data_IF_597428725997
#
_entry.id   IF_597428725997
#
_cell.length_a   1.000
_cell.length_b   1.000
_cell.length_c   1.000
_cell.angle_alpha   90.00
_cell.angle_beta   90.00
_cell.angle_gamma   90.00
#
_symmetry.space_group_name_H-M   'P 1'
#
loop_
_entity.id
_entity.type
_entity.pdbx_description
1 polymer ?
#
# COMPACT_ATOMS: atom_id res chain seq x y z
N UNK A 1 36.17 -10.30 -2.58
CA UNK A 1 35.09 -9.49 -2.31
C UNK A 1 34.38 -10.48 -2.27
N UNK A 2 33.07 -10.99 -2.14
CA UNK A 2 32.32 -11.69 -2.06
C UNK A 2 30.91 -11.83 -1.14
N UNK A 3 30.58 -10.59 -1.18
CA UNK A 3 29.58 -10.38 -0.72
C UNK A 3 28.04 -10.60 -1.34
N UNK A 4 27.63 -11.23 -0.73
CA UNK A 4 26.33 -11.44 -0.74
C UNK A 4 24.78 -11.05 -0.97
N UNK A 5 23.84 -11.13 -1.78
CA UNK A 5 22.49 -10.56 -2.10
C UNK A 5 21.49 -11.30 -2.00
N UNK A 6 20.50 -10.96 -1.52
CA UNK A 6 19.12 -11.72 -1.68
C UNK A 6 17.95 -10.96 -1.54
N UNK A 7 16.70 -11.61 -2.52
CA UNK A 7 15.75 -11.09 -2.84
C UNK A 7 14.88 -10.59 -1.31
N UNK A 8 14.36 -9.73 -1.26
CA UNK A 8 13.74 -9.09 0.11
C UNK A 8 14.37 -8.56 1.53
N UNK A 9 16.19 -8.82 1.23
CA UNK A 9 17.12 -7.97 1.73
C UNK A 9 17.14 -6.56 2.16
N UNK A 10 16.44 -6.08 1.00
CA UNK A 10 17.11 -4.32 0.91
C UNK A 10 15.49 -3.66 1.54
N UNK A 11 15.30 -2.53 0.45
CA UNK A 11 14.57 -1.42 0.39
C UNK A 11 12.72 -2.42 0.26
N UNK A 12 11.89 -1.18 0.80
CA UNK A 12 10.45 -2.06 0.52
C UNK A 12 10.25 -0.99 -0.59
N UNK A 13 8.92 -1.45 -0.92
CA UNK A 13 8.18 -1.13 -2.85
C UNK A 13 8.41 0.35 -2.68
N UNK A 14 8.22 1.37 -1.42
CA UNK A 14 8.26 2.89 -1.39
C UNK A 14 10.00 3.27 -1.72
N UNK A 15 10.93 2.33 -1.71
CA UNK A 15 12.23 2.70 -2.25
C UNK A 15 12.81 2.42 -0.85
N UNK A 16 12.82 2.55 0.14
CA UNK A 16 13.38 2.82 1.32
C UNK A 16 13.46 1.56 2.19
N UNK A 17 14.30 1.67 3.43
CA UNK A 17 14.11 0.90 4.72
C UNK A 17 13.48 1.96 5.84
N UNK A 18 12.59 1.87 6.45
CA UNK A 18 12.39 2.86 7.22
C UNK A 18 11.85 2.38 8.71
N UNK A 19 13.17 2.03 9.77
CA UNK A 19 12.19 1.53 11.27
C UNK A 19 11.47 2.27 12.03
N UNK A 20 11.17 3.62 11.62
CA UNK A 20 9.98 4.37 12.56
C UNK A 20 8.96 4.06 12.10
N UNK A 21 8.82 3.45 11.09
CA UNK A 21 7.62 3.47 10.30
C UNK A 21 7.14 1.57 10.31
N UNK A 22 5.74 1.16 10.23
CA UNK A 22 5.13 -0.05 9.91
C UNK A 22 5.55 -0.26 8.67
N UNK A 23 6.13 -1.55 8.15
CA UNK A 23 6.62 -2.31 7.02
C UNK A 23 6.34 -3.34 6.95
N UNK A 24 5.53 -3.78 6.00
CA UNK A 24 5.65 -5.13 5.26
C UNK A 24 6.85 -6.21 4.82
N UNK A 25 7.46 -7.35 5.55
CA UNK A 25 8.32 -8.35 5.25
C UNK A 25 8.41 -8.91 3.83
N UNK A 26 6.93 -9.04 3.58
CA UNK A 26 7.02 -9.34 2.01
C UNK A 26 7.48 -8.87 0.78
N UNK A 27 8.37 -9.72 0.31
CA UNK A 27 9.20 -9.32 -1.06
C UNK A 27 8.71 -9.22 -1.85
N UNK A 28 8.24 -8.03 -2.01
CA UNK A 28 7.74 -7.63 -3.84
C UNK A 28 8.09 -8.12 -4.58
N UNK A 29 9.51 -7.94 -5.08
CA UNK A 29 10.30 -8.52 -6.31
C UNK A 29 9.87 -9.65 -6.44
N UNK A 30 9.88 -10.20 -8.02
CA UNK A 30 9.83 -11.94 -8.23
C UNK A 30 8.30 -12.69 -8.53
N UNK A 31 7.52 -11.92 -7.34
CA UNK A 31 6.13 -12.17 -7.18
C UNK A 31 5.37 -11.77 -8.40
N UNK A 32 4.41 -12.68 -8.60
CA UNK A 32 3.30 -12.36 -9.66
C UNK A 32 2.77 -11.70 -9.67
N UNK A 33 2.56 -10.84 -10.49
CA UNK A 33 1.83 -9.29 -10.03
C UNK A 33 -0.03 -9.35 -10.43
N UNK A 34 -0.56 -10.60 -10.91
CA UNK A 34 -2.11 -11.58 -11.05
C UNK A 34 -2.52 -11.61 -9.75
N UNK A 35 -2.01 -12.53 -8.95
CA UNK A 35 -2.70 -13.49 -7.64
C UNK A 35 -1.47 -13.15 -6.44
N UNK A 36 -0.65 -12.52 -6.57
CA UNK A 36 0.47 -12.70 -5.07
C UNK A 36 -0.14 -11.41 -4.40
N UNK A 37 -0.73 -11.38 -3.28
CA UNK A 37 -1.35 -10.63 -2.72
C UNK A 37 0.06 -9.73 -1.60
N UNK A 38 0.82 -9.91 -1.61
CA UNK A 38 1.99 -9.70 -1.09
C UNK A 38 2.55 -8.59 -1.72
N UNK A 39 2.43 -8.84 -2.98
CA UNK A 39 2.74 -7.84 -4.01
C UNK A 39 2.14 -6.41 -4.21
N UNK A 40 0.89 -7.43 -4.27
CA UNK A 40 -0.53 -6.59 -5.19
C UNK A 40 -0.30 -5.37 -4.38
N UNK A 41 -0.75 -5.56 -2.80
CA UNK A 41 -1.03 -5.01 -1.39
C UNK A 41 -0.12 -3.81 -1.40
N UNK A 42 1.12 -4.19 -1.23
CA UNK A 42 2.20 -3.69 -1.30
C UNK A 42 2.42 -2.06 -1.84
N UNK A 43 2.23 -2.63 -3.46
CA UNK A 43 1.79 -1.47 -4.23
C UNK A 43 0.68 -0.62 -4.11
N UNK A 44 -0.44 -1.50 -4.11
CA UNK A 44 -1.53 -0.62 -4.19
C UNK A 44 -1.89 0.08 -2.32
N UNK A 45 -1.09 -0.53 -1.69
CA UNK A 45 -1.49 0.59 -0.31
C UNK A 45 -0.44 2.23 0.21
N UNK A 46 0.78 1.98 -1.22
CA UNK A 46 1.40 2.95 -1.55
C UNK A 46 0.88 4.53 -2.38
N UNK A 47 0.20 3.91 -3.46
CA UNK A 47 -1.09 4.24 -4.66
C UNK A 47 -1.85 5.17 -3.99
N UNK A 48 -2.74 4.34 -2.68
CA UNK A 48 -3.82 4.74 -1.81
C UNK A 48 -3.49 5.73 -0.94
N UNK A 49 -2.05 5.43 -0.03
CA UNK A 49 -1.59 6.27 0.87
C UNK A 49 -1.34 7.66 0.10
N UNK A 50 -0.63 7.57 -0.85
CA UNK A 50 -0.27 8.91 -1.75
C UNK A 50 -1.87 9.60 -2.27
N UNK A 51 -2.52 9.35 -2.62
CA UNK A 51 -3.68 9.70 -3.33
C UNK A 51 -5.10 10.04 -2.23
N UNK A 52 -4.47 9.51 -0.80
CA UNK A 52 -5.38 10.27 0.97
C UNK A 52 -4.49 11.44 0.87
N UNK A 53 -3.00 11.33 0.86
CA UNK A 53 -2.75 12.76 1.37
C UNK A 53 -2.51 13.86 0.22
N UNK A 54 -3.15 13.18 -0.96
CA UNK A 54 -3.24 14.47 -2.36
C UNK A 54 -4.37 14.94 -1.77
N UNK A 55 -5.61 14.31 -1.94
CA UNK A 55 -7.12 14.52 -1.63
C UNK A 55 -7.87 14.91 -0.82
N UNK A 56 -7.22 14.64 0.59
CA UNK A 56 -7.67 15.09 1.79
C UNK A 56 -7.23 15.69 2.32
N UNK A 57 -7.53 16.96 2.71
CA UNK A 57 -7.18 18.04 3.44
C UNK A 57 -6.57 18.09 5.21
N UNK A 58 -5.96 18.20 6.04
CA UNK A 58 -5.73 18.24 7.06
C UNK A 58 -5.11 16.73 7.54
N UNK A 59 -4.52 16.12 6.88
CA UNK A 59 -3.77 14.65 7.13
C UNK A 59 -2.22 15.02 7.26
N UNK A 60 -1.89 14.68 8.70
CA UNK A 60 -0.32 15.14 8.41
C UNK A 60 0.39 13.70 8.01
N UNK A 61 -0.38 12.80 8.42
CA UNK A 61 0.74 11.31 8.20
C UNK A 61 -1.09 9.89 7.83
N UNK A 62 -0.45 9.20 6.69
CA UNK A 62 -1.78 8.38 6.72
C UNK A 62 -0.37 6.81 6.66
N UNK A 63 -1.04 5.86 7.77
CA UNK A 63 -0.21 4.65 7.58
C UNK A 63 -1.49 3.78 6.83
N UNK A 64 -1.17 3.23 5.58
CA UNK A 64 -2.30 2.06 5.29
C UNK A 64 -1.71 0.84 5.61
N UNK A 65 -2.74 -0.23 5.41
CA UNK A 65 -2.54 -1.75 5.93
C UNK A 65 -3.11 -2.75 5.38
N UNK A 66 -3.13 -3.42 4.40
CA UNK A 66 -4.27 -4.57 3.94
C UNK A 66 -3.36 -5.89 4.19
N UNK A 67 -4.64 -6.58 4.69
CA UNK A 67 -4.35 -8.20 5.14
C UNK A 67 -5.12 -8.58 3.86
N UNK A 68 -4.86 -9.45 3.63
CA UNK A 68 -5.33 -10.94 2.83
C UNK A 68 -5.77 -12.23 3.64
N UNK A 69 -6.30 -12.63 3.02
CA UNK A 69 -7.11 -13.80 3.41
C UNK A 69 -6.66 -14.86 2.30
N UNK A 70 -5.83 -15.98 2.49
CA UNK A 70 -5.96 -17.70 1.26
C UNK A 70 -7.48 -17.71 1.37
N UNK A 71 -7.31 -17.86 -0.27
CA UNK A 71 -8.72 -18.18 -1.37
C UNK A 71 -10.03 -16.99 -0.78
N UNK A 72 -9.72 -16.19 -0.44
CA UNK A 72 -10.51 -14.73 -0.48
C UNK A 72 -10.27 -14.08 -1.64
N UNK A 73 -11.04 -13.05 -2.58
CA UNK A 73 -10.96 -12.11 -3.56
C UNK A 73 -10.09 -11.24 -3.53
N UNK A 74 -8.81 -10.79 -4.23
CA UNK A 74 -7.68 -9.84 -4.24
C UNK A 74 -8.41 -8.27 -4.01
N UNK A 75 -9.70 -7.92 -4.42
CA UNK A 75 -10.66 -7.11 -3.80
C UNK A 75 -11.43 -7.11 -2.79
N UNK A 76 -11.33 -7.93 -2.16
CA UNK A 76 -12.21 -8.33 -0.97
C UNK A 76 -10.73 -8.71 0.39
N UNK A 77 -9.89 -7.59 0.62
CA UNK A 77 -9.03 -8.36 2.01
C UNK A 77 -9.74 -8.51 2.90
N UNK A 78 -9.39 -9.04 3.81
CA UNK A 78 -9.60 -9.31 5.21
C UNK A 78 -9.75 -8.28 5.97
N UNK A 79 -9.26 -7.36 6.06
CA UNK A 79 -9.14 -5.91 6.81
C UNK A 79 -7.99 -4.94 5.78
N UNK A 80 -8.93 -3.68 5.95
CA UNK A 80 -8.19 -2.61 5.40
C UNK A 80 -7.94 -1.68 6.59
N UNK A 81 -7.12 -1.30 7.30
CA UNK A 81 -6.74 -0.29 8.11
C UNK A 81 -5.91 0.68 7.43
N UNK A 82 -6.63 2.06 7.75
CA UNK A 82 -5.97 3.50 7.92
C UNK A 82 -5.28 3.98 8.88
N UNK A 83 -4.17 3.82 9.72
CA UNK A 83 -4.07 5.28 10.97
C UNK A 83 -3.84 5.89 10.34
N UNK A 84 -4.47 7.36 10.64
CA UNK A 84 -4.15 8.90 10.14
C UNK A 84 -3.87 9.85 11.57
N UNK A 85 -2.96 10.22 11.28
CA UNK A 85 -2.44 11.42 12.02
C UNK A 85 -3.09 13.21 11.93
N UNK A 86 -4.13 13.83 12.32
CA UNK A 86 -4.85 14.96 11.45
C UNK A 86 -3.90 15.66 12.42
N UNK A 87 -3.99 16.88 11.68
CA UNK A 87 -3.38 18.31 11.94
C UNK A 87 -4.74 18.75 13.23
N UNK A 88 -4.93 19.65 13.80
CA UNK A 88 -5.40 20.40 15.10
C UNK A 88 -6.99 21.21 14.23
N UNK A 89 -7.95 20.79 14.61
CA UNK A 89 -8.98 21.97 14.30
C UNK A 89 -9.56 21.03 13.15
N UNK A 90 -9.21 19.80 12.39
CA UNK A 90 -9.79 18.88 11.41
C UNK A 90 -11.44 18.19 12.17
N UNK A 91 -12.49 18.13 10.67
CA UNK A 91 -13.70 17.19 11.29
C UNK A 91 -12.88 15.85 10.72
N UNK A 92 -13.13 15.37 11.64
CA UNK A 92 -12.28 13.54 12.21
C UNK A 92 -13.72 13.05 11.08
N UNK A 93 -14.44 12.76 10.70
CA UNK A 93 -15.83 11.77 10.65
C UNK A 93 -16.23 11.93 9.15
N UNK A 94 -15.78 13.45 9.08
CA UNK A 94 -15.91 13.78 7.41
C UNK A 94 -14.24 13.21 6.94
N UNK A 95 -12.95 13.51 7.25
CA UNK A 95 -12.04 13.19 6.89
C UNK A 95 -11.81 11.24 6.37
N UNK A 96 -13.10 10.44 7.74
CA UNK A 96 -12.57 8.97 7.46
C UNK A 96 -13.46 8.48 6.77
N UNK A 97 -14.64 9.26 6.57
CA UNK A 97 -15.51 9.12 5.49
C UNK A 97 -14.78 9.34 4.10
N UNK A 98 -14.07 10.42 3.75
CA UNK A 98 -13.03 10.42 2.48
C UNK A 98 -12.04 9.58 2.51
N UNK A 99 -11.52 9.25 3.64
CA UNK A 99 -10.36 8.27 3.55
C UNK A 99 -10.95 7.22 3.22
N UNK A 100 -11.87 6.64 3.41
CA UNK A 100 -12.56 4.94 3.31
C UNK A 100 -13.14 5.44 2.06
N UNK A 101 -13.54 6.24 1.36
CA UNK A 101 -13.89 6.13 0.19
C UNK A 101 -12.84 5.77 -0.87
N UNK A 102 -12.12 6.39 -0.64
CA UNK A 102 -10.22 6.36 -1.54
C UNK A 102 -9.88 5.49 -1.65
N UNK A 103 -9.93 4.32 -0.04
CA UNK A 103 -9.74 3.15 -0.09
C UNK A 103 -10.54 2.10 -0.86
N UNK A 104 -12.05 2.13 -0.84
CA UNK A 104 -12.89 1.39 -1.44
C UNK A 104 -12.69 1.10 -3.09
N UNK A 105 -12.25 2.70 -3.71
CA UNK A 105 -11.93 3.23 -4.72
C UNK A 105 -10.81 2.17 -5.13
N UNK A 106 -9.92 2.02 -4.22
CA UNK A 106 -8.72 1.46 -4.66
C UNK A 106 -8.02 0.40 -4.46
N UNK A 107 -9.23 -0.47 -3.58
CA UNK A 107 -9.26 -1.72 -3.68
C UNK A 107 -9.94 -2.27 -5.03
N UNK A 108 -11.49 -1.66 -5.63
CA UNK A 108 -12.03 -2.11 -6.53
C UNK A 108 -11.19 -1.55 -7.80
N UNK A 109 -10.14 -0.94 -7.91
CA UNK A 109 -9.12 -0.42 -9.14
C UNK A 109 -7.91 -1.24 -8.82
N UNK A 110 -7.89 -2.66 -8.02
CA UNK A 110 -6.98 -3.42 -8.06
C UNK A 110 -6.00 -3.81 -9.14
N UNK A 111 -6.91 -4.08 -10.55
CA UNK A 111 -6.43 -4.68 -11.72
C UNK A 111 -5.63 -3.68 -12.38
N UNK A 112 -5.15 -2.45 -12.23
CA UNK A 112 -5.20 -1.10 -12.48
C UNK A 112 -3.20 -1.42 -12.00
N UNK A 113 -3.24 -1.86 -10.81
CA UNK A 113 -1.68 -2.46 -10.05
C UNK A 113 -0.99 -3.48 -10.77
N UNK A 114 -2.06 -4.61 -11.27
CA UNK A 114 -1.46 -5.50 -11.98
C UNK A 114 -1.42 -4.93 -13.14
N UNK A 115 -1.59 -4.21 -14.45
CA UNK A 115 -1.31 -3.61 -15.22
C UNK A 115 -0.22 -2.76 -15.23
N UNK A 116 -0.15 -1.77 -15.03
CA UNK A 116 1.31 -1.15 -14.41
C UNK A 116 2.48 -2.09 -13.99
N UNK A 117 2.12 -2.64 -13.12
CA UNK A 117 3.26 -3.11 -12.47
C UNK A 117 3.74 -4.33 -13.72
N UNK A 118 3.46 -5.28 -14.30
CA UNK A 118 3.20 -6.04 -15.43
C UNK A 118 4.42 -4.89 -16.72
N UNK A 119 3.69 -4.04 -16.69
CA UNK A 119 4.66 -2.34 -17.40
C UNK A 119 5.57 -1.70 -16.75
N UNK A 120 6.12 -2.30 -15.95
CA UNK A 120 7.44 -1.77 -15.32
C UNK A 120 7.28 -0.12 -14.20
N UNK A 121 5.80 0.10 -14.52
CA UNK A 121 5.77 1.54 -14.12
C UNK A 121 5.40 2.24 -12.44
N UNK A 122 5.31 0.68 -11.72
CA UNK A 122 5.29 0.90 -10.33
C UNK A 122 6.87 0.26 -10.26
N UNK A 123 7.44 1.37 -9.14
CA UNK A 123 8.59 1.00 -8.10
C UNK A 123 8.39 -0.44 -7.48
N UNK A 124 9.23 -1.32 -7.42
CA UNK A 124 9.07 -2.75 -6.52
C UNK A 124 9.83 -2.86 -5.06
N UNK A 125 10.97 -1.65 -5.18
CA UNK A 125 11.70 -1.76 -4.03
C UNK A 125 12.75 -0.38 -3.91
#
# INVERSE_FOLDING_TARGET
MGDDGATGRGNRCNGLITPNRPMSLEATAGKNPINHTGKIYNLLANRIAAEIVGNVDGIREVRLQILSEIGRRIDDPKVATAQIIPLSGVNREWMEKKVRRIIDEGLSSVAEITKKAVKGELRTF
#
